data_IF_736116821590
#
_entry.id   IF_736116821590
#
_cell.length_a   1.000
_cell.length_b   1.000
_cell.length_c   1.000
_cell.angle_alpha   90.00
_cell.angle_beta   90.00
_cell.angle_gamma   90.00
#
_symmetry.space_group_name_H-M   'P 1'
#
loop_
_entity.id
_entity.type
_entity.pdbx_description
1 polymer ?
#
# COMPACT_ATOMS: atom_id res chain seq x y z
N UNK A 1 -28.47 47.60 -24.63
CA UNK A 1 -28.42 46.81 -25.55
C UNK A 1 -28.41 45.23 -25.25
N UNK A 2 -28.48 44.28 -25.29
CA UNK A 2 -30.07 43.66 -25.22
C UNK A 2 -30.15 42.49 -24.38
N UNK A 3 -31.08 42.41 -23.16
CA UNK A 3 -32.18 41.42 -23.52
C UNK A 3 -32.44 40.54 -24.45
N UNK A 4 -32.46 39.26 -23.80
CA UNK A 4 -33.46 38.41 -23.99
C UNK A 4 -33.79 37.47 -25.08
N UNK A 5 -32.99 35.97 -25.11
CA UNK A 5 -33.78 35.47 -26.27
C UNK A 5 -35.11 34.16 -25.38
N UNK A 6 -35.82 34.18 -25.96
CA UNK A 6 -37.16 33.30 -25.29
C UNK A 6 -38.01 33.19 -26.43
N UNK A 7 -38.34 31.98 -26.65
CA UNK A 7 -39.18 31.04 -27.37
C UNK A 7 -39.49 31.50 -29.01
N UNK A 8 -40.15 30.71 -29.56
CA UNK A 8 -40.57 29.34 -29.71
C UNK A 8 -41.60 27.93 -31.14
N UNK A 9 -41.01 27.33 -31.09
CA UNK A 9 -41.89 26.14 -32.18
C UNK A 9 -42.41 26.49 -33.22
N UNK A 10 -42.07 25.94 -34.40
CA UNK A 10 -43.34 24.95 -35.35
C UNK A 10 -42.41 23.75 -36.08
N UNK A 11 -43.89 22.61 -35.63
CA UNK A 11 -43.93 21.73 -36.79
C UNK A 11 -44.24 21.34 -38.18
N UNK A 12 -43.82 20.28 -38.45
CA UNK A 12 -44.98 19.68 -39.98
C UNK A 12 -44.41 20.29 -40.97
N UNK A 13 -44.37 19.77 -42.23
CA UNK A 13 -45.01 18.34 -42.99
C UNK A 13 -44.27 17.35 -43.64
N UNK A 14 -44.20 15.59 -43.31
CA UNK A 14 -44.38 15.03 -44.63
C UNK A 14 -43.63 14.82 -45.97
N UNK A 15 -43.27 13.19 -46.00
CA UNK A 15 -43.60 12.62 -47.29
C UNK A 15 -42.81 12.22 -48.37
N UNK A 16 -42.21 10.66 -48.49
CA UNK A 16 -42.55 9.76 -49.31
C UNK A 16 -41.35 9.67 -50.86
N UNK A 17 -40.73 9.06 -51.16
CA UNK A 17 -41.43 8.55 -52.13
C UNK A 17 -40.46 7.05 -52.71
N UNK A 18 -40.34 5.59 -51.83
CA UNK A 18 -40.11 4.58 -53.08
C UNK A 18 -38.63 3.85 -53.16
N UNK A 19 -38.55 2.71 -53.33
CA UNK A 19 -39.28 1.78 -53.16
C UNK A 19 -37.90 0.28 -53.53
N UNK A 20 -37.91 -0.80 -53.40
CA UNK A 20 -37.30 -1.98 -53.59
C UNK A 20 -36.43 -2.32 -54.79
N UNK A 21 -35.40 -3.40 -54.51
CA UNK A 21 -35.25 -4.27 -55.50
C UNK A 21 -34.75 -5.43 -54.70
N UNK A 22 -35.20 -6.24 -54.90
CA UNK A 22 -34.93 -7.65 -54.16
C UNK A 22 -34.40 -8.66 -55.43
N UNK A 23 -32.97 -9.19 -55.07
CA UNK A 23 -32.34 -10.08 -56.12
C UNK A 23 -31.27 -11.29 -55.55
N UNK A 24 -32.17 -12.50 -55.30
CA UNK A 24 -31.63 -13.25 -54.57
C UNK A 24 -31.16 -14.63 -55.99
N UNK A 25 -29.96 -15.29 -55.76
CA UNK A 25 -29.07 -16.47 -56.15
C UNK A 25 -27.88 -16.38 -55.65
N UNK A 26 -28.00 -17.82 -54.97
CA UNK A 26 -26.36 -19.45 -55.20
C UNK A 26 -25.64 -19.10 -54.39
N UNK A 27 -25.72 -19.43 -53.17
CA UNK A 27 -25.05 -20.78 -52.50
C UNK A 27 -23.53 -21.22 -52.97
N UNK A 28 -22.44 -20.57 -52.36
CA UNK A 28 -21.31 -21.77 -52.09
C UNK A 28 -20.84 -21.79 -50.78
N UNK A 29 -21.45 -22.07 -49.94
CA UNK A 29 -20.61 -22.56 -48.21
C UNK A 29 -19.18 -23.12 -49.12
N UNK A 30 -18.07 -22.26 -48.41
CA UNK A 30 -16.84 -22.94 -48.19
C UNK A 30 -16.72 -23.27 -47.00
N UNK A 31 -16.88 -24.66 -46.95
CA UNK A 31 -16.39 -25.33 -45.74
C UNK A 31 -14.46 -25.70 -46.06
N UNK A 32 -13.89 -25.06 -44.98
CA UNK A 32 -12.59 -25.26 -44.77
C UNK A 32 -12.57 -26.96 -44.03
N UNK A 33 -12.43 -27.97 -44.94
CA UNK A 33 -11.87 -28.92 -44.29
C UNK A 33 -10.55 -29.36 -43.60
N UNK A 34 -10.35 -29.05 -42.17
CA UNK A 34 -9.05 -29.32 -41.26
C UNK A 34 -9.29 -30.67 -41.43
N UNK A 35 -7.97 -30.60 -42.35
CA UNK A 35 -7.11 -32.27 -42.44
C UNK A 35 -6.76 -32.66 -41.20
N UNK A 36 -6.37 -33.26 -40.05
CA UNK A 36 -6.18 -33.49 -38.47
C UNK A 36 -6.12 -35.38 -39.05
N UNK A 37 -5.36 -35.88 -39.86
CA UNK A 37 -5.15 -37.77 -39.12
C UNK A 37 -4.90 -37.88 -37.71
N UNK A 38 -5.27 -38.51 -36.90
CA UNK A 38 -5.29 -39.15 -36.02
C UNK A 38 -3.98 -40.40 -35.95
N UNK A 39 -3.04 -39.61 -35.41
CA UNK A 39 -2.09 -40.71 -35.53
C UNK A 39 -2.40 -41.12 -34.00
N UNK A 40 -2.46 -42.56 -33.82
CA UNK A 40 -2.27 -43.21 -32.23
C UNK A 40 -1.18 -43.45 -31.87
N UNK A 41 -0.11 -42.26 -30.95
CA UNK A 41 0.78 -42.56 -30.00
C UNK A 41 -0.08 -41.70 -28.66
N UNK A 42 0.43 -42.52 -27.61
CA UNK A 42 -0.19 -42.34 -26.23
C UNK A 42 0.18 -40.64 -26.06
N UNK A 43 -0.57 -39.69 -26.23
CA UNK A 43 -0.79 -38.24 -25.44
C UNK A 43 -0.55 -38.56 -24.05
N UNK A 44 0.39 -39.25 -23.28
CA UNK A 44 0.39 -38.07 -21.68
C UNK A 44 0.19 -37.04 -21.89
N UNK A 45 -1.21 -36.52 -21.56
CA UNK A 45 -1.97 -35.50 -21.58
C UNK A 45 -0.92 -34.56 -20.29
N UNK A 46 -0.23 -33.90 -20.90
CA UNK A 46 0.91 -33.10 -20.09
C UNK A 46 0.28 -32.04 -20.37
N UNK A 47 -0.69 -31.39 -19.37
CA UNK A 47 -1.42 -30.52 -18.31
C UNK A 47 -0.05 -29.59 -17.91
N UNK A 48 0.81 -28.68 -19.31
CA UNK A 48 1.73 -27.56 -18.85
C UNK A 48 0.56 -26.40 -17.91
N UNK A 49 0.82 -26.79 -16.56
CA UNK A 49 0.60 -25.74 -15.86
C UNK A 49 1.05 -24.45 -15.96
N UNK A 50 1.02 -23.59 -16.08
CA UNK A 50 1.80 -22.32 -16.08
C UNK A 50 2.09 -21.72 -14.78
N UNK A 51 2.93 -22.16 -14.17
CA UNK A 51 3.77 -21.80 -12.96
C UNK A 51 3.92 -20.10 -13.09
N UNK A 52 3.66 -19.34 -12.37
CA UNK A 52 4.35 -18.56 -12.08
C UNK A 52 4.97 -18.20 -11.17
N UNK A 53 5.99 -17.18 -11.08
CA UNK A 53 6.80 -16.89 -9.34
C UNK A 53 5.63 -16.72 -8.59
N UNK A 54 5.77 -17.14 -7.14
CA UNK A 54 4.96 -16.84 -6.69
C UNK A 54 4.83 -15.55 -5.66
N UNK A 55 6.15 -14.93 -5.95
CA UNK A 55 6.41 -13.32 -5.71
C UNK A 55 5.66 -12.37 -6.26
N UNK A 56 5.43 -12.73 -8.17
CA UNK A 56 5.19 -11.86 -8.55
C UNK A 56 3.01 -11.94 -8.43
N UNK A 57 2.79 -13.60 -8.26
CA UNK A 57 1.56 -13.66 -8.10
C UNK A 57 1.33 -12.91 -6.93
N UNK A 58 1.60 -12.51 -5.82
CA UNK A 58 1.40 -12.42 -4.68
C UNK A 58 1.07 -10.56 -4.47
N UNK A 59 2.02 -10.00 -5.50
CA UNK A 59 2.02 -8.64 -5.92
C UNK A 59 0.67 -8.25 -7.12
N UNK A 60 0.52 -9.16 -7.61
CA UNK A 60 -0.43 -8.40 -8.76
C UNK A 60 -1.62 -9.09 -8.06
N UNK A 61 -1.85 -10.58 -7.24
CA UNK A 61 -2.92 -10.51 -6.46
C UNK A 61 -3.13 -9.26 -5.30
N UNK A 62 -2.29 -8.66 -5.04
CA UNK A 62 -2.43 -7.75 -4.23
C UNK A 62 -3.07 -5.78 -4.63
N UNK A 63 -2.36 -5.71 -5.91
CA UNK A 63 -2.88 -5.29 -6.55
C UNK A 63 -4.31 -5.15 -7.32
N UNK A 64 -4.61 -5.99 -7.58
CA UNK A 64 -5.61 -6.58 -8.04
C UNK A 64 -6.79 -6.97 -6.73
N UNK A 65 -7.04 -6.61 -5.63
CA UNK A 65 -7.71 -7.56 -4.98
C UNK A 65 -8.59 -8.73 -4.63
N UNK A 66 -7.48 -9.45 -4.92
CA UNK A 66 -7.70 -10.96 -4.65
C UNK A 66 -7.24 -11.55 -3.60
N UNK A 67 -8.37 -11.09 -2.61
CA UNK A 67 -8.10 -11.36 -1.15
C UNK A 67 -7.33 -13.29 -1.01
N UNK A 68 -8.70 -13.78 -1.83
CA UNK A 68 -8.17 -15.22 -1.60
C UNK A 68 -7.02 -15.86 -1.83
N UNK A 69 -6.50 -15.43 -3.10
CA UNK A 69 -5.24 -15.71 -3.71
C UNK A 69 -3.93 -14.78 -2.50
N UNK A 70 -4.36 -14.09 -2.45
CA UNK A 70 -3.38 -13.41 -1.78
C UNK A 70 -2.97 -14.39 0.05
N UNK A 71 -4.28 -14.62 0.04
CA UNK A 71 -3.68 -15.16 1.71
C UNK A 71 -3.04 -16.40 0.80
N UNK A 72 -3.51 -17.15 -0.17
CA UNK A 72 -2.79 -18.24 -0.54
C UNK A 72 -1.49 -18.38 -0.76
N UNK A 73 -0.86 -17.25 -1.23
CA UNK A 73 0.56 -17.34 -2.06
C UNK A 73 1.26 -16.44 -1.19
N UNK A 74 0.74 -15.65 -0.04
CA UNK A 74 1.80 -15.44 1.34
C UNK A 74 2.52 -16.53 1.70
N UNK A 75 1.54 -17.62 2.34
CA UNK A 75 2.16 -18.51 2.58
C UNK A 75 2.84 -19.53 1.96
N UNK A 76 3.31 -19.42 0.46
CA UNK A 76 4.06 -20.24 -0.66
C UNK A 76 5.38 -19.35 -0.94
N UNK A 77 5.64 -18.14 -0.58
CA UNK A 77 6.59 -17.21 -0.42
C UNK A 77 7.97 -17.74 0.52
N UNK A 78 8.98 -17.15 0.25
CA UNK A 78 9.85 -17.89 0.91
C UNK A 78 9.81 -16.37 2.38
N UNK A 79 9.78 -14.95 1.43
CA UNK A 79 9.25 -13.44 2.58
C UNK A 79 8.27 -12.88 1.86
N UNK A 80 7.27 -12.70 2.44
CA UNK A 80 6.16 -12.15 2.00
C UNK A 80 6.23 -10.57 2.43
N UNK A 81 7.09 -10.30 2.61
CA UNK A 81 7.79 -8.84 2.59
C UNK A 81 8.55 -8.31 1.47
N UNK A 82 8.53 -9.68 0.73
CA UNK A 82 10.23 -9.07 -0.51
C UNK A 82 9.50 -8.21 -1.06
N UNK A 83 10.34 -7.68 -2.36
CA UNK A 83 9.83 -6.34 -3.13
C UNK A 83 10.22 -6.82 -4.50
N UNK A 84 9.11 -6.28 -5.97
CA UNK A 84 9.98 -5.94 -6.89
C UNK A 84 11.00 -5.40 -7.03
N UNK A 85 11.77 -5.66 -7.99
CA UNK A 85 13.01 -4.35 -9.00
C UNK A 85 12.43 -2.64 -8.16
N UNK A 86 11.98 -2.57 -8.20
CA UNK A 86 11.08 -1.34 -7.87
C UNK A 86 11.25 -0.99 -6.18
N UNK A 87 11.26 -1.46 -5.58
CA UNK A 87 10.88 -1.77 -4.11
C UNK A 87 9.95 -1.94 -3.36
N UNK A 88 8.84 -2.37 -4.07
CA UNK A 88 7.18 -2.19 -4.09
C UNK A 88 7.12 -3.78 -3.58
N UNK A 89 6.44 -3.57 -2.49
CA UNK A 89 6.64 -4.93 -2.00
C UNK A 89 4.53 -5.27 -2.19
N UNK A 90 4.12 -6.10 -1.83
CA UNK A 90 2.86 -6.49 -1.71
C UNK A 90 1.91 -5.58 -0.99
N UNK A 91 1.79 -5.47 0.16
CA UNK A 91 1.39 -4.24 1.40
C UNK A 91 1.49 -2.76 0.20
N UNK A 92 2.22 -2.54 -0.53
CA UNK A 92 2.44 -1.02 -1.01
C UNK A 92 1.08 -1.10 -2.23
N UNK A 93 0.93 -2.48 -2.58
CA UNK A 93 0.12 -2.32 -3.71
C UNK A 93 -1.15 -2.63 -3.31
N UNK A 94 -1.11 -3.03 -2.34
CA UNK A 94 -2.59 -3.17 -1.64
C UNK A 94 -3.09 -1.97 -1.05
N UNK A 95 -2.45 -1.20 -0.27
CA UNK A 95 -2.69 0.37 0.21
C UNK A 95 -3.16 1.04 -1.28
N UNK A 96 -1.98 1.39 -2.12
CA UNK A 96 -2.25 1.95 -3.64
C UNK A 96 -3.62 1.55 -3.90
N UNK A 97 -3.90 0.25 -3.81
CA UNK A 97 -5.56 0.02 -4.46
C UNK A 97 -6.74 0.19 -3.80
N UNK A 98 -6.07 0.62 -2.17
CA UNK A 98 -7.38 0.82 -1.22
C UNK A 98 -8.17 -0.41 -0.67
N UNK A 99 -7.29 -1.73 -1.19
CA UNK A 99 -7.76 -3.33 -0.55
C UNK A 99 -7.60 -3.36 1.06
N UNK A 100 -8.40 -2.72 1.95
CA UNK A 100 -7.80 -2.35 3.59
C UNK A 100 -8.18 -3.41 3.92
N UNK A 101 -8.99 -5.01 3.29
CA UNK A 101 -8.97 -6.06 4.15
C UNK A 101 -7.75 -7.21 3.82
N UNK A 102 -7.01 -6.73 2.35
CA UNK A 102 -5.69 -7.43 1.98
C UNK A 102 -4.91 -6.81 2.90
N UNK A 103 -4.45 -5.34 3.06
CA UNK A 103 -3.77 -4.17 4.51
C UNK A 103 -3.62 -5.30 5.61
N UNK A 104 -5.01 -5.28 6.38
CA UNK A 104 -5.03 -6.03 7.28
C UNK A 104 -4.83 -7.99 7.41
N UNK A 105 -4.63 -8.04 6.30
CA UNK A 105 -4.04 -9.88 6.15
C UNK A 105 -2.94 -9.77 6.00
N UNK A 106 -2.25 -8.99 5.66
CA UNK A 106 -0.83 -8.54 5.10
C UNK A 106 0.40 -8.03 6.02
N UNK A 107 -0.70 -7.34 7.14
CA UNK A 107 0.34 -6.78 8.72
C UNK A 107 -0.12 -7.52 9.68
N UNK A 108 -1.48 -8.82 9.42
CA UNK A 108 -1.17 -9.78 10.80
C UNK A 108 -0.21 -11.09 10.28
N UNK A 109 -0.22 -11.16 8.97
CA UNK A 109 0.70 -12.21 8.50
C UNK A 109 2.22 -11.86 8.67
N UNK A 110 2.27 -10.61 9.61
CA UNK A 110 4.14 -10.08 9.69
C UNK A 110 4.44 -9.78 8.41
N UNK A 111 3.92 -9.18 7.42
CA UNK A 111 4.49 -8.21 6.11
C UNK A 111 5.54 -6.69 7.27
N UNK A 112 6.51 -6.58 6.20
CA UNK A 112 7.60 -5.40 7.17
C UNK A 112 6.06 -4.30 6.41
N UNK A 113 5.97 -3.55 7.68
CA UNK A 113 4.97 -2.71 7.91
C UNK A 113 5.71 -0.84 7.48
N UNK A 114 6.96 -0.89 7.65
CA UNK A 114 7.92 0.03 7.55
C UNK A 114 8.94 -0.31 6.08
N UNK A 115 8.57 -1.77 5.44
CA UNK A 115 9.16 -1.62 3.85
C UNK A 115 9.13 -0.78 3.02
N UNK A 116 10.48 -0.28 2.91
CA UNK A 116 11.09 1.18 1.80
C UNK A 116 10.81 0.80 0.26
N UNK A 117 10.31 1.26 -0.90
CA UNK A 117 10.60 1.34 -1.92
C UNK A 117 11.92 2.49 -2.46
N UNK A 118 12.16 2.52 -3.95
CA UNK A 118 14.07 2.80 -4.26
C UNK A 118 13.49 4.13 -4.01
N UNK A 119 12.44 5.43 -3.85
CA UNK A 119 12.38 6.47 -3.09
C UNK A 119 12.53 6.48 -1.63
N UNK A 120 12.40 5.63 -0.95
CA UNK A 120 12.23 5.58 0.41
C UNK A 120 11.07 5.38 0.86
N UNK A 121 9.72 5.21 0.00
CA UNK A 121 8.14 5.38 0.61
C UNK A 121 7.96 4.36 1.42
N UNK A 122 7.26 4.38 2.62
CA UNK A 122 6.75 3.15 3.19
C UNK A 122 5.40 2.83 2.59
N UNK A 123 4.74 2.19 3.22
CA UNK A 123 3.58 1.80 3.40
C UNK A 123 2.32 3.03 3.55
N UNK A 124 2.96 3.75 5.00
CA UNK A 124 2.86 4.80 5.53
C UNK A 124 2.61 6.44 4.46
N UNK A 125 3.67 6.27 4.05
CA UNK A 125 3.17 7.17 2.86
C UNK A 125 2.63 6.98 2.27
N UNK A 126 2.07 5.97 1.11
CA UNK A 126 1.16 5.56 0.41
C UNK A 126 0.21 5.69 0.81
N UNK A 127 -0.28 5.44 2.07
CA UNK A 127 -2.04 5.45 2.59
C UNK A 127 -1.77 7.84 2.61
N UNK A 128 -0.97 8.40 3.41
CA UNK A 128 -1.23 9.09 3.34
C UNK A 128 -1.35 10.24 2.02
N UNK A 129 -0.86 9.55 0.91
CA UNK A 129 -1.13 10.16 -0.45
C UNK A 129 -2.39 9.99 -1.03
N UNK A 130 -2.69 8.96 -0.40
CA UNK A 130 -4.42 8.20 -0.67
C UNK A 130 -5.23 8.77 0.09
N UNK A 131 -4.74 9.78 0.83
CA UNK A 131 -5.41 10.76 1.79
C UNK A 131 -6.55 9.34 2.76
N UNK A 132 -6.08 8.24 3.02
CA UNK A 132 -7.07 7.18 3.48
C UNK A 132 -6.49 6.77 5.26
N UNK A 133 -7.68 8.15 6.05
CA UNK A 133 -7.14 7.94 7.46
C UNK A 133 -7.53 6.85 8.27
N UNK A 134 -8.06 5.84 7.39
CA UNK A 134 -8.44 4.46 7.80
C UNK A 134 -7.22 3.60 7.37
N UNK A 135 -6.62 3.37 6.53
CA UNK A 135 -5.52 3.02 6.26
C UNK A 135 -4.21 3.56 7.80
N UNK A 136 -4.03 4.89 7.20
CA UNK A 136 -2.92 5.66 7.96
C UNK A 136 -3.69 5.05 9.16
N UNK A 137 -4.77 5.12 10.37
CA UNK A 137 -4.81 4.74 11.37
C UNK A 137 -3.97 2.96 11.87
N UNK A 138 -4.72 2.48 11.01
CA UNK A 138 -4.28 1.10 10.95
C UNK A 138 -3.06 0.68 10.87
N UNK A 139 -1.96 1.53 9.97
CA UNK A 139 -0.54 1.28 9.66
C UNK A 139 0.16 1.80 10.91
N UNK A 140 -0.30 2.80 11.57
CA UNK A 140 0.84 3.53 12.83
C UNK A 140 0.47 2.75 14.49
N UNK A 141 -1.04 2.51 14.51
CA UNK A 141 -1.14 0.96 15.44
C UNK A 141 -0.51 0.17 15.28
N UNK A 142 -0.03 -0.72 14.28
CA UNK A 142 0.85 -1.21 14.09
C UNK A 142 2.49 -1.58 13.72
N UNK A 143 2.74 -0.22 14.25
CA UNK A 143 4.02 -0.23 13.91
C UNK A 143 4.73 0.47 13.16
N UNK A 144 3.68 0.96 12.61
CA UNK A 144 5.02 2.63 11.36
C UNK A 144 5.43 3.09 11.88
N UNK A 145 6.84 3.47 11.19
CA UNK A 145 7.42 4.54 11.93
C UNK A 145 6.66 6.16 11.47
N UNK A 146 6.81 7.00 12.44
CA UNK A 146 6.23 8.13 12.10
C UNK A 146 6.99 9.18 11.18
N UNK A 147 8.61 9.32 11.77
CA UNK A 147 9.19 9.89 10.82
C UNK A 147 10.51 9.23 10.15
N UNK A 148 10.09 8.12 9.22
CA UNK A 148 10.65 7.82 8.18
C UNK A 148 10.18 8.63 7.23
N UNK A 149 11.04 9.06 6.11
CA UNK A 149 10.91 10.17 5.22
C UNK A 149 11.88 9.85 4.08
N UNK A 150 11.50 10.01 2.82
CA UNK A 150 11.46 9.83 1.30
C UNK A 150 13.23 10.67 1.34
N UNK A 151 13.71 9.55 0.00
CA UNK A 151 14.89 10.25 -0.37
C UNK A 151 14.97 11.08 -1.25
N UNK A 152 14.08 11.73 -2.19
CA UNK A 152 14.06 12.27 -3.16
C UNK A 152 13.98 14.27 -2.12
N UNK A 153 13.32 13.90 -1.52
CA UNK A 153 12.55 15.47 -1.15
C UNK A 153 12.61 15.29 0.56
N UNK A 154 12.63 14.08 1.33
CA UNK A 154 12.67 14.29 2.55
C UNK A 154 11.74 14.70 3.47
N UNK A 155 10.63 13.92 2.74
CA UNK A 155 9.36 14.64 3.38
C UNK A 155 8.85 13.12 4.02
N UNK A 156 8.00 12.86 5.17
CA UNK A 156 7.22 12.12 5.96
C UNK A 156 6.13 12.12 5.19
N UNK A 157 5.62 10.92 5.83
CA UNK A 157 3.85 10.53 5.10
C UNK A 157 3.26 11.99 5.52
N UNK A 158 3.43 12.53 6.36
CA UNK A 158 2.52 13.77 6.89
C UNK A 158 2.29 15.08 5.55
N UNK A 159 3.96 15.13 5.22
CA UNK A 159 3.99 15.59 4.12
C UNK A 159 3.08 15.39 2.56
N UNK A 160 2.78 14.32 2.69
CA UNK A 160 2.40 13.33 1.25
C UNK A 160 1.07 13.36 1.34
N UNK A 161 0.23 14.32 2.27
CA UNK A 161 -1.38 14.12 1.95
C UNK A 161 -1.39 15.17 1.01
N UNK A 162 -2.64 14.85 0.13
CA UNK A 162 -2.73 15.22 -1.20
C UNK A 162 -3.64 16.80 -1.01
N UNK A 163 -3.48 17.88 -0.64
CA UNK A 163 -4.57 19.22 -0.65
C UNK A 163 -6.06 19.44 -1.61
N UNK A 164 -5.83 18.90 -2.48
CA UNK A 164 -6.94 18.78 -3.77
C UNK A 164 -8.10 17.62 -3.74
N UNK A 165 -7.92 16.78 -2.67
CA UNK A 165 -8.43 15.14 -2.91
C UNK A 165 -9.02 15.07 -1.77
N UNK A 166 -10.43 13.97 -1.86
CA UNK A 166 -11.02 13.93 -0.36
C UNK A 166 -10.51 13.61 0.36
N UNK A 167 -10.72 13.35 2.02
CA UNK A 167 -10.27 13.30 3.16
C UNK A 167 -8.84 13.51 3.65
N UNK A 168 -7.91 14.54 2.78
CA UNK A 168 -7.35 15.46 3.45
C UNK A 168 -6.71 16.29 4.83
N UNK A 169 -7.66 16.81 5.22
CA UNK A 169 -8.02 17.44 6.18
C UNK A 169 -7.97 16.20 7.81
N UNK A 170 -8.91 15.53 7.54
CA UNK A 170 -8.46 14.58 8.21
C UNK A 170 -7.42 13.39 8.64
N UNK A 171 -7.07 13.05 6.97
CA UNK A 171 -5.84 12.39 7.11
C UNK A 171 -4.64 13.10 7.85
N UNK A 172 -4.26 14.44 7.27
CA UNK A 172 -3.04 15.30 7.40
C UNK A 172 -3.21 16.13 8.87
N UNK A 173 -3.89 15.98 9.58
CA UNK A 173 -4.35 16.98 10.86
C UNK A 173 -3.92 15.33 11.95
N UNK A 174 -4.05 14.02 11.28
CA UNK A 174 -4.18 13.18 12.17
C UNK A 174 -2.44 12.97 12.63
N UNK A 175 -1.99 13.01 11.21
CA UNK A 175 -0.34 12.66 10.97
C UNK A 175 0.66 13.35 12.07
N UNK A 176 0.08 14.75 11.66
CA UNK A 176 0.26 16.00 12.12
C UNK A 176 0.63 16.22 13.63
N UNK A 177 -0.28 15.52 14.23
CA UNK A 177 -0.99 14.97 15.60
C UNK A 177 -0.26 13.74 15.85
N UNK A 178 -0.11 12.84 15.68
CA UNK A 178 0.81 11.84 15.65
C UNK A 178 2.20 12.32 16.02
N UNK A 179 3.40 12.98 14.89
CA UNK A 179 3.94 13.47 15.16
C UNK A 179 4.21 14.92 16.03
N UNK A 180 3.32 15.31 16.98
CA UNK A 180 3.48 16.65 17.74
C UNK A 180 3.60 15.44 18.96
N UNK A 181 2.84 14.76 19.12
CA UNK A 181 2.11 13.90 20.19
C UNK A 181 2.93 12.82 20.82
N UNK A 182 3.73 12.32 19.85
CA UNK A 182 4.37 10.98 19.55
C UNK A 182 5.44 11.07 20.94
N UNK A 183 5.96 11.01 21.93
CA UNK A 183 6.90 11.14 22.95
C UNK A 183 6.32 12.06 24.37
N UNK A 184 4.91 12.51 23.93
CA UNK A 184 4.47 13.30 25.19
C UNK A 184 2.88 12.33 25.26
N UNK A 185 2.25 11.69 24.66
CA UNK A 185 1.22 10.88 24.89
C UNK A 185 1.38 9.86 25.52
N UNK A 186 0.61 9.16 25.95
CA UNK A 186 0.67 8.03 27.15
C UNK A 186 2.17 7.92 27.77
N UNK A 187 2.16 8.69 28.85
CA UNK A 187 2.80 9.35 29.22
C UNK A 187 4.55 9.05 28.97
N UNK A 188 4.68 9.75 27.79
CA UNK A 188 6.11 9.44 26.96
C UNK A 188 6.47 8.22 26.48
N UNK A 189 5.59 7.35 26.13
CA UNK A 189 6.01 5.83 25.67
C UNK A 189 5.97 5.65 24.54
N UNK A 190 6.96 5.41 23.96
CA UNK A 190 7.23 5.04 22.42
C UNK A 190 7.67 3.73 22.42
N UNK A 191 7.90 3.30 20.98
CA UNK A 191 8.31 1.53 20.57
C UNK A 191 9.62 1.61 19.65
N UNK A 192 10.40 1.17 19.75
CA UNK A 192 11.65 0.76 19.01
C UNK A 192 11.09 -0.12 17.84
N UNK A 193 10.97 0.72 16.71
CA UNK A 193 10.53 0.03 15.33
C UNK A 193 11.78 -0.40 14.18
N UNK A 194 12.91 -0.29 15.08
CA UNK A 194 14.17 -0.86 14.33
C UNK A 194 14.85 -0.78 15.65
N UNK A 195 15.95 -2.12 14.97
CA UNK A 195 17.43 -1.58 15.98
C UNK A 195 18.19 -0.57 15.78
N UNK A 196 18.58 -0.35 16.91
CA UNK A 196 19.82 1.05 17.01
C UNK A 196 21.10 0.44 17.86
N UNK A 197 22.16 0.42 17.69
CA UNK A 197 23.33 0.69 18.02
C UNK A 197 23.92 1.97 18.33
N UNK A 198 24.17 2.36 19.74
CA UNK A 198 24.77 3.09 19.73
C UNK A 198 26.21 3.50 19.31
N UNK A 199 26.49 4.92 18.21
CA UNK A 199 27.74 5.53 18.17
C UNK A 199 28.58 5.76 19.27
N UNK A 200 27.64 7.17 19.87
CA UNK A 200 28.20 7.65 21.05
C UNK A 200 27.75 7.30 22.09
N UNK A 201 29.03 7.44 23.18
CA UNK A 201 28.22 6.97 24.67
C UNK A 201 27.39 7.73 25.39
N UNK A 202 26.45 8.58 24.96
CA UNK A 202 25.36 9.43 25.13
C UNK A 202 23.90 8.64 24.36
N UNK A 203 23.91 8.00 23.86
CA UNK A 203 23.19 7.41 22.98
C UNK A 203 22.90 5.96 23.68
N UNK A 204 21.17 5.69 23.59
CA UNK A 204 21.07 3.99 24.06
C UNK A 204 20.98 3.13 22.52
N UNK A 205 21.53 2.15 23.33
CA UNK A 205 20.72 0.88 22.61
C UNK A 205 19.91 0.38 22.89
N UNK A 206 19.09 -0.26 21.76
CA UNK A 206 17.89 -0.65 21.86
C UNK A 206 17.56 -1.89 20.79
N UNK A 207 16.37 -2.48 20.73
CA UNK A 207 15.89 -3.13 19.84
C UNK A 207 14.50 -3.18 19.25
N UNK A 208 14.20 -3.46 17.88
CA UNK A 208 13.09 -3.24 17.86
C UNK A 208 11.84 -4.13 18.68
N UNK A 209 11.19 -3.57 19.29
CA UNK A 209 9.97 -3.85 20.19
C UNK A 209 10.19 -3.09 21.43
N UNK A 210 11.18 -2.49 21.89
CA UNK A 210 11.53 -2.16 22.91
C UNK A 210 10.94 -1.14 23.13
N UNK A 211 10.13 -0.83 24.48
CA UNK A 211 9.66 0.42 24.89
C UNK A 211 10.36 1.29 25.43
N UNK A 212 10.50 2.31 24.95
CA UNK A 212 11.10 3.50 25.82
C UNK A 212 10.57 4.80 26.08
N UNK A 213 10.85 5.57 27.43
CA UNK A 213 9.98 6.50 27.59
C UNK A 213 10.99 8.15 27.53
N UNK A 214 10.27 8.64 26.80
CA UNK A 214 10.56 9.91 25.96
C UNK A 214 11.03 10.96 27.23
N UNK A 215 11.72 11.50 27.76
CA UNK A 215 11.58 12.29 29.01
C UNK A 215 12.15 13.94 28.09
N UNK A 216 12.31 13.97 27.51
CA UNK A 216 12.76 14.96 26.62
C UNK A 216 12.82 15.13 25.38
N UNK A 217 12.22 16.17 24.00
CA UNK A 217 12.23 16.09 23.45
C UNK A 217 13.74 16.61 22.53
N UNK A 218 13.41 16.58 21.42
CA UNK A 218 14.47 17.53 20.70
C UNK A 218 14.06 19.27 20.59
N UNK A 219 15.43 20.07 20.76
CA UNK A 219 15.09 21.38 21.10
C UNK A 219 15.49 21.71 19.41
N UNK A 220 15.49 23.10 19.37
CA UNK A 220 15.52 23.60 17.96
C UNK A 220 17.20 23.22 17.78
N UNK A 221 18.23 23.01 17.86
CA UNK A 221 19.58 22.18 17.59
C UNK A 221 19.58 20.85 17.29
N UNK A 222 18.37 19.84 17.86
CA UNK A 222 18.77 18.42 17.78
C UNK A 222 17.54 17.60 17.70
N UNK A 223 16.37 18.32 16.93
CA UNK A 223 15.34 17.89 16.29
C UNK A 223 15.13 16.72 16.17
N UNK A 224 15.89 15.59 15.80
CA UNK A 224 16.13 14.41 15.40
C UNK A 224 16.51 13.66 16.44
N UNK A 225 17.06 13.93 17.58
CA UNK A 225 17.10 13.18 18.51
C UNK A 225 16.71 13.89 20.51
N UNK A 226 15.93 12.34 20.28
CA UNK A 226 15.27 12.29 21.97
C UNK A 226 16.24 12.30 23.08
N UNK A 227 16.05 12.81 24.28
CA UNK A 227 16.33 12.43 25.48
C UNK A 227 15.70 11.27 26.44
N UNK A 228 15.65 9.84 26.03
CA UNK A 228 14.70 9.04 26.56
C UNK A 228 15.33 7.81 27.62
N UNK A 229 14.82 7.08 28.70
CA UNK A 229 15.07 5.98 29.20
C UNK A 229 14.40 4.42 28.74
N UNK A 230 15.30 4.14 28.89
CA UNK A 230 15.03 2.00 29.03
C UNK A 230 15.59 1.44 29.84
N UNK A 231 14.75 1.34 30.32
CA UNK A 231 15.12 0.33 31.76
C UNK A 231 15.62 1.35 32.88
N UNK A 232 16.48 1.06 33.37
CA UNK A 232 17.55 1.72 34.11
C UNK A 232 18.99 2.91 33.46
N UNK A 233 18.87 2.87 32.62
CA UNK A 233 19.30 3.51 31.54
C UNK A 233 18.62 5.29 30.43
N UNK A 234 19.39 5.87 30.64
CA UNK A 234 19.33 7.27 30.33
C UNK A 234 20.21 7.39 28.94
N UNK A 235 19.40 7.90 27.97
CA UNK A 235 20.41 8.65 26.67
C UNK A 235 19.28 9.18 25.38
N UNK A 236 20.33 8.91 24.19
CA UNK A 236 19.94 9.97 23.61
C UNK A 236 18.95 8.20 22.38
N UNK A 237 17.81 8.79 21.52
CA UNK A 237 17.29 7.86 21.09
C UNK A 237 17.12 8.51 19.37
N UNK A 238 17.36 8.07 18.26
CA UNK A 238 17.04 9.02 17.16
C UNK A 238 15.76 8.90 16.91
N UNK A 239 14.31 9.82 16.63
CA UNK A 239 13.34 9.72 16.51
C UNK A 239 12.62 9.03 15.17
N UNK A 240 13.46 9.15 14.13
CA UNK A 240 13.04 7.96 13.05
C UNK A 240 13.08 6.53 12.85
N UNK A 241 13.47 6.22 14.29
CA UNK A 241 13.35 4.40 14.45
C UNK A 241 12.45 4.40 15.32
N UNK A 242 11.29 5.62 15.64
CA UNK A 242 10.40 4.95 16.33
C UNK A 242 8.51 4.95 16.03
N UNK A 243 7.58 4.46 16.62
CA UNK A 243 6.19 4.01 16.24
C UNK A 243 5.89 4.58 17.27
N UNK A 244 4.69 5.11 17.71
CA UNK A 244 3.64 5.22 18.09
C UNK A 244 3.09 3.40 19.06
N UNK A 245 3.22 2.37 18.43
CA UNK A 245 2.94 0.93 19.02
C UNK A 245 4.35 -0.01 18.10
N UNK A 246 4.50 -0.83 18.74
CA UNK A 246 4.93 -1.78 18.60
C UNK A 246 4.51 -2.68 17.34
N UNK A 247 5.55 -2.96 16.04
CA UNK A 247 5.34 -3.87 15.10
C UNK A 247 4.80 -5.13 15.23
N UNK A 248 3.94 -5.68 14.61
CA UNK A 248 3.16 -6.93 15.08
C UNK A 248 4.12 -7.81 13.79
N UNK A 249 4.69 -9.02 14.87
CA UNK A 249 5.06 -9.87 14.73
C UNK A 249 3.94 -11.21 14.31
N UNK A 250 4.13 -12.13 13.02
CA UNK A 250 3.59 -13.16 13.41
C UNK A 250 3.65 -13.98 14.28
N UNK A 251 2.42 -14.08 14.69
CA UNK A 251 2.77 -14.88 15.67
C UNK A 251 2.91 -16.90 15.10
N UNK A 252 4.26 -17.01 15.22
CA UNK A 252 4.42 -18.21 15.35
C UNK A 252 4.21 -19.16 16.46
N UNK A 253 2.40 -19.59 15.94
CA UNK A 253 1.83 -20.45 16.92
C UNK A 253 3.17 -21.79 17.14
N UNK A 254 3.69 -21.38 18.24
CA UNK A 254 4.36 -22.32 19.04
C UNK A 254 3.58 -23.60 18.71
N UNK A 255 4.23 -24.72 18.16
CA UNK A 255 4.28 -26.04 18.33
C UNK A 255 2.84 -26.42 17.20
#
# INVERSE_FOLDING_TARGET
SDKSSEESADVETRNNLNKDQTGDMLVMRRAKKGNLKGGSGGHKQVTRRVSFDPLALLLDASLEGELELVVRTAGQVRDPSAANDEGITALHNAICAGHLDIVRFLVQFGCDVNAQDSDGWTPLHCAASCNNLGMVRFLVEHGACIFATTLSDHETAAEKCEEDEEGFDGCSEYLYSVQEKLGILNSGAVYAVFDYEAHNSDELNFKEGDRLIVLRKGDEWEREWWWARLSDREGYIPRNLLGLYPRVHANKSSE
#
